data_IF_962853281118
#
_entry.id   IF_962853281118
#
_cell.length_a   1.000
_cell.length_b   1.000
_cell.length_c   1.000
_cell.angle_alpha   90.00
_cell.angle_beta   90.00
_cell.angle_gamma   90.00
#
_symmetry.space_group_name_H-M   'P 1'
#
loop_
_entity.id
_entity.type
_entity.pdbx_description
1 polymer ?
#
# COMPACT_ATOMS: atom_id res chain seq x y z
N UNK A 1 17.78 23.08 -3.46
CA UNK A 1 17.41 22.71 -2.43
C UNK A 1 16.89 21.53 -1.99
N UNK A 2 16.97 20.34 -0.94
CA UNK A 2 16.46 19.20 -0.47
C UNK A 2 15.84 18.92 -0.21
N UNK A 3 14.76 18.37 0.34
CA UNK A 3 13.95 17.83 1.57
C UNK A 3 13.72 16.19 1.85
N UNK A 4 14.13 15.94 3.02
CA UNK A 4 14.21 14.70 3.97
C UNK A 4 13.19 14.43 4.40
N UNK A 5 12.47 13.22 3.54
CA UNK A 5 10.74 12.97 4.25
C UNK A 5 11.48 11.48 4.88
N UNK A 6 11.14 11.48 6.42
CA UNK A 6 11.20 10.04 7.13
C UNK A 6 9.85 8.96 7.11
N UNK A 7 9.40 8.10 6.38
CA UNK A 7 8.46 7.06 6.27
C UNK A 7 8.73 6.01 7.50
N UNK A 8 8.35 6.02 8.60
CA UNK A 8 8.13 4.92 9.34
C UNK A 8 7.21 4.58 9.95
N UNK A 9 7.19 3.28 10.75
CA UNK A 9 5.88 2.26 10.99
C UNK A 9 5.97 2.99 12.32
N UNK A 10 4.92 3.25 13.18
CA UNK A 10 4.38 3.37 14.78
C UNK A 10 3.79 2.19 15.16
N UNK A 11 4.39 0.79 15.35
CA UNK A 11 3.58 -0.06 15.82
C UNK A 11 2.45 0.34 16.96
N UNK A 12 1.28 -0.38 17.23
CA UNK A 12 0.84 -1.11 18.22
C UNK A 12 0.32 -2.24 19.02
N UNK A 13 1.29 -2.65 19.70
CA UNK A 13 1.46 -3.68 20.18
C UNK A 13 0.04 -4.49 20.42
N UNK A 14 -0.46 -5.66 20.42
CA UNK A 14 -1.81 -6.13 20.75
C UNK A 14 -2.28 -6.00 21.84
N UNK A 15 -0.48 -6.72 22.86
CA UNK A 15 -1.16 -6.73 23.90
C UNK A 15 -1.41 -5.16 25.00
N UNK A 16 -0.58 -4.80 24.33
CA UNK A 16 -0.59 -3.02 24.99
C UNK A 16 -1.87 -2.15 24.36
N UNK A 17 -2.40 -2.29 23.10
CA UNK A 17 -3.42 -1.26 22.28
C UNK A 17 -2.55 0.14 22.51
N UNK A 18 -1.20 0.43 22.95
CA UNK A 18 -0.87 1.76 22.65
C UNK A 18 0.20 1.65 21.43
N UNK A 19 0.16 3.00 20.59
CA UNK A 19 0.83 3.58 19.39
C UNK A 19 2.56 4.03 20.57
N UNK A 20 3.34 3.35 20.07
CA UNK A 20 5.09 3.36 20.25
C UNK A 20 5.71 4.36 19.23
N UNK A 21 6.28 5.19 19.69
CA UNK A 21 6.68 6.40 19.04
C UNK A 21 7.85 6.03 19.09
N UNK A 22 8.72 5.49 19.87
CA UNK A 22 10.14 5.10 20.10
C UNK A 22 10.84 4.06 18.48
N UNK A 23 10.10 3.26 17.98
CA UNK A 23 10.60 3.05 16.83
C UNK A 23 11.24 4.29 15.98
N UNK A 24 10.16 5.12 15.40
CA UNK A 24 10.37 6.22 14.57
C UNK A 24 11.44 7.12 14.86
N UNK A 25 11.25 7.25 16.57
CA UNK A 25 12.73 7.91 17.13
C UNK A 25 14.02 7.51 17.00
N UNK A 26 14.02 6.49 16.90
CA UNK A 26 15.25 5.22 16.81
C UNK A 26 15.46 5.13 15.31
N UNK A 27 14.75 5.50 14.14
CA UNK A 27 14.78 5.20 13.04
C UNK A 27 15.63 7.15 12.41
N UNK A 28 14.80 8.12 13.49
CA UNK A 28 15.17 9.30 12.95
C UNK A 28 16.57 9.53 13.62
N UNK A 29 17.45 8.89 14.44
CA UNK A 29 18.47 9.19 14.97
C UNK A 29 19.24 8.05 13.97
N UNK A 30 19.05 7.22 13.53
CA UNK A 30 19.82 6.53 12.79
C UNK A 30 20.07 7.17 11.06
N UNK A 31 18.87 8.13 10.92
CA UNK A 31 19.30 9.14 9.82
C UNK A 31 20.40 9.99 10.32
N UNK A 32 20.26 10.39 11.54
CA UNK A 32 20.90 11.39 11.87
C UNK A 32 22.40 11.03 12.07
N UNK A 33 22.81 9.53 12.46
CA UNK A 33 23.96 9.25 12.47
C UNK A 33 24.69 9.21 11.17
N UNK A 34 23.73 9.22 9.88
CA UNK A 34 24.17 9.15 8.27
C UNK A 34 24.31 10.71 8.13
N UNK A 35 24.18 12.03 8.95
CA UNK A 35 24.48 13.36 8.70
C UNK A 35 22.96 13.85 7.50
N UNK A 36 21.73 13.22 7.99
CA UNK A 36 20.29 13.29 7.65
C UNK A 36 19.65 13.55 8.73
N UNK A 37 19.19 14.96 8.35
CA UNK A 37 18.12 15.33 9.14
C UNK A 37 16.64 15.37 8.68
N UNK A 38 15.97 14.46 8.92
CA UNK A 38 14.06 14.57 8.16
C UNK A 38 13.42 15.61 8.27
N UNK A 39 12.98 16.12 7.30
CA UNK A 39 12.22 17.75 7.34
C UNK A 39 11.06 17.53 7.64
N UNK A 40 10.55 16.37 7.59
CA UNK A 40 9.34 15.25 7.80
C UNK A 40 9.38 13.86 8.01
N UNK A 41 7.67 13.98 8.84
CA UNK A 41 8.09 12.21 9.25
C UNK A 41 6.26 11.76 8.93
N UNK A 42 6.26 11.21 8.14
CA UNK A 42 5.64 10.31 7.68
C UNK A 42 4.70 9.47 8.73
N UNK A 43 3.83 9.14 9.78
CA UNK A 43 3.66 8.16 10.51
C UNK A 43 2.84 7.02 9.90
N UNK A 44 3.29 5.89 9.30
CA UNK A 44 2.60 4.52 9.21
C UNK A 44 1.99 3.92 10.30
N UNK A 45 0.76 3.92 10.81
CA UNK A 45 -0.13 3.10 12.01
C UNK A 45 -1.38 2.37 11.11
N UNK A 46 -1.79 1.41 11.94
CA UNK A 46 -3.18 0.81 11.85
C UNK A 46 -4.17 1.73 11.97
N UNK A 47 -4.06 3.41 12.75
CA UNK A 47 -5.32 4.39 13.03
C UNK A 47 -4.20 5.17 13.12
N UNK A 48 -4.95 6.75 13.10
CA UNK A 48 -4.40 7.82 13.25
C UNK A 48 -3.57 8.36 13.91
N UNK A 49 -2.41 8.86 14.35
CA UNK A 49 -1.70 9.12 15.00
C UNK A 49 -2.30 10.55 15.57
N UNK A 50 -2.25 10.32 17.13
CA UNK A 50 -3.45 11.73 18.05
C UNK A 50 -2.33 13.40 18.25
N UNK A 51 -2.27 14.24 18.83
CA UNK A 51 -1.95 14.92 19.20
C UNK A 51 -1.08 15.02 19.82
N UNK A 52 -0.72 14.05 21.29
CA UNK A 52 0.33 14.00 22.04
C UNK A 52 1.44 13.41 21.80
N UNK A 53 1.13 12.13 20.24
CA UNK A 53 2.27 11.56 19.91
C UNK A 53 2.90 12.24 18.53
N UNK A 54 2.32 13.09 18.14
CA UNK A 54 2.83 13.99 17.37
C UNK A 54 3.84 14.91 17.80
N UNK A 55 3.37 15.49 18.96
CA UNK A 55 4.24 16.12 19.89
C UNK A 55 5.38 15.41 20.40
N UNK A 56 5.40 14.21 20.67
CA UNK A 56 6.41 13.09 21.26
C UNK A 56 7.46 13.27 20.26
N UNK A 57 6.86 12.72 19.11
CA UNK A 57 7.77 12.80 17.60
C UNK A 57 8.83 14.15 17.06
N UNK A 58 8.25 15.24 17.62
CA UNK A 58 8.44 16.18 17.29
C UNK A 58 9.88 17.01 17.87
N UNK A 59 9.30 16.50 19.06
CA UNK A 59 10.90 16.43 20.54
C UNK A 59 11.81 15.81 20.10
N UNK A 60 11.59 14.34 20.06
CA UNK A 60 12.36 13.09 19.68
C UNK A 60 12.87 13.01 18.91
N UNK A 61 12.56 13.80 17.22
CA UNK A 61 12.88 13.66 16.55
C UNK A 61 13.43 14.96 15.63
N UNK A 62 13.83 16.61 16.58
CA UNK A 62 13.80 17.72 15.85
C UNK A 62 13.21 17.89 14.92
N UNK A 63 11.56 17.94 15.17
CA UNK A 63 10.87 18.13 13.97
C UNK A 63 9.69 18.93 14.50
N UNK A 64 9.26 19.56 13.30
CA UNK A 64 8.24 20.67 13.79
C UNK A 64 6.78 19.74 14.38
N UNK A 65 5.67 20.22 15.05
CA UNK A 65 4.93 19.18 15.19
C UNK A 65 4.17 19.48 13.63
N UNK A 66 3.85 20.22 12.88
CA UNK A 66 3.26 20.74 11.78
C UNK A 66 4.16 19.79 10.51
N UNK A 67 5.22 19.23 10.47
CA UNK A 67 5.86 18.70 9.77
C UNK A 67 5.64 16.93 9.98
N UNK A 68 4.67 16.45 10.77
CA UNK A 68 4.75 14.94 11.35
C UNK A 68 3.46 14.28 10.97
N UNK A 69 3.08 13.92 9.68
CA UNK A 69 1.80 13.43 9.08
C UNK A 69 1.45 11.45 9.48
N UNK A 70 -0.06 12.08 9.40
CA UNK A 70 -0.39 10.68 10.19
C UNK A 70 -0.68 9.47 8.54
N UNK A 71 -0.59 8.69 8.20
CA UNK A 71 -0.45 7.93 7.56
C UNK A 71 -1.38 6.55 7.68
N UNK A 72 -2.35 6.23 7.98
CA UNK A 72 -3.11 5.35 8.99
C UNK A 72 -3.04 4.27 7.39
N UNK A 73 -3.43 2.96 7.59
CA UNK A 73 -3.65 1.42 7.01
C UNK A 73 -4.92 2.35 6.43
N UNK A 74 -4.98 2.17 5.25
CA UNK A 74 -5.87 2.72 3.77
C UNK A 74 -6.30 1.02 3.31
N UNK A 75 -8.09 1.00 3.22
CA UNK A 75 -8.30 -0.02 2.22
C UNK A 75 -7.97 -0.62 0.63
N UNK A 76 -7.82 0.36 0.23
CA UNK A 76 -6.76 0.63 -1.15
C UNK A 76 -5.50 1.57 -0.66
N UNK A 77 -4.62 1.41 -1.73
CA UNK A 77 -3.38 2.14 -1.73
C UNK A 77 -3.76 3.21 -2.44
N UNK A 78 -4.59 3.36 -3.22
CA UNK A 78 -5.24 4.53 -4.34
C UNK A 78 -5.80 5.76 -3.26
N UNK A 79 -6.21 5.31 -1.79
CA UNK A 79 -6.53 6.08 -1.07
C UNK A 79 -5.79 6.84 -0.09
N UNK A 80 -4.09 6.84 -0.38
CA UNK A 80 -3.27 7.05 0.05
C UNK A 80 -2.70 8.78 0.14
N UNK A 81 -2.76 8.72 -1.42
CA UNK A 81 -2.60 10.15 -1.68
C UNK A 81 -4.01 11.41 -1.35
N UNK A 82 -4.75 11.09 -1.08
CA UNK A 82 -6.24 11.53 -0.76
C UNK A 82 -6.02 11.71 1.24
N UNK A 83 -5.47 10.67 1.79
CA UNK A 83 -4.92 11.31 3.16
C UNK A 83 -3.88 11.93 3.69
N UNK A 84 -2.83 11.73 2.28
CA UNK A 84 -1.78 12.86 2.73
C UNK A 84 -2.38 14.25 2.52
N UNK A 85 -3.23 14.20 1.21
CA UNK A 85 -3.89 15.62 1.38
C UNK A 85 -4.32 16.20 2.43
N UNK A 86 -5.24 15.64 2.94
CA UNK A 86 -6.01 15.63 4.33
C UNK A 86 -5.25 16.68 5.55
N UNK A 87 -4.21 15.55 5.44
CA UNK A 87 -2.77 16.05 6.26
C UNK A 87 -2.46 17.57 5.83
N UNK A 88 -2.63 17.79 4.90
CA UNK A 88 -1.67 19.47 3.94
C UNK A 88 -0.10 18.74 3.94
N UNK A 89 -0.05 17.75 3.21
CA UNK A 89 1.40 17.21 3.02
C UNK A 89 1.84 18.33 2.07
N UNK A 90 1.28 18.48 1.22
CA UNK A 90 1.47 19.00 -0.28
C UNK A 90 1.95 20.83 0.36
N UNK A 91 0.79 21.35 0.74
CA UNK A 91 1.11 22.50 1.70
C UNK A 91 2.05 23.30 2.39
N UNK A 92 2.89 21.94 3.08
CA UNK A 92 3.81 22.15 4.17
C UNK A 92 5.41 22.04 3.38
N UNK A 93 5.62 21.12 2.40
CA UNK A 93 5.91 21.16 1.25
C UNK A 93 6.96 22.21 0.36
N UNK A 94 5.60 23.03 0.17
CA UNK A 94 5.64 24.52 -0.68
C UNK A 94 6.12 25.54 -0.10
N UNK A 95 5.68 25.70 1.22
CA UNK A 95 6.06 26.28 2.64
C UNK A 95 7.41 26.40 2.41
N UNK A 96 8.28 25.00 2.92
CA UNK A 96 9.25 24.90 3.24
C UNK A 96 10.49 25.19 1.78
N UNK A 97 9.56 24.90 0.68
CA UNK A 97 10.62 25.09 0.02
C UNK A 97 10.06 27.19 -0.90
N UNK A 98 9.41 27.61 0.06
CA UNK A 98 9.37 29.38 -0.04
C UNK A 98 8.67 29.55 -1.30
N UNK A 99 7.82 28.18 -1.98
CA UNK A 99 7.14 28.12 -3.01
C UNK A 99 5.75 28.66 -2.98
N UNK A 100 5.00 29.60 -3.95
CA UNK A 100 3.70 30.24 -3.54
C UNK A 100 2.68 28.89 -4.05
N UNK A 101 1.87 28.45 -3.65
CA UNK A 101 0.50 27.63 -4.09
C UNK A 101 0.01 28.07 -5.46
N UNK A 102 0.61 27.60 -6.42
CA UNK A 102 -0.04 27.61 -7.78
C UNK A 102 -1.35 27.08 -7.75
N UNK A 103 -2.58 27.95 -7.89
CA UNK A 103 -4.02 26.85 -8.12
C UNK A 103 -3.83 26.80 -9.48
N UNK A 104 -3.55 25.94 -9.91
CA UNK A 104 -3.48 25.04 -11.44
C UNK A 104 -4.23 23.85 -11.26
N UNK A 105 -5.70 23.90 -12.21
CA UNK A 105 -6.21 23.01 -12.28
C UNK A 105 -7.43 22.08 -11.06
N UNK A 106 -7.78 21.51 -11.72
CA UNK A 106 -9.45 20.68 -10.44
C UNK A 106 -9.05 20.34 -9.66
N UNK A 107 -7.44 20.16 -9.14
CA UNK A 107 -6.93 19.65 -8.02
C UNK A 107 -7.03 18.19 -8.14
N UNK A 108 -7.60 17.47 -6.67
CA UNK A 108 -7.43 15.93 -6.60
C UNK A 108 -9.05 15.51 -7.14
N UNK A 109 -9.69 16.20 -7.40
CA UNK A 109 -11.31 16.05 -7.56
C UNK A 109 -11.49 14.67 -8.39
N UNK A 110 -10.62 14.30 -9.36
CA UNK A 110 -11.10 13.24 -10.47
C UNK A 110 -10.70 12.12 -9.76
N UNK A 111 -9.62 12.46 -8.71
CA UNK A 111 -8.94 11.08 -8.39
C UNK A 111 -9.87 10.67 -7.00
N UNK A 112 -10.41 11.90 -6.38
CA UNK A 112 -11.33 11.23 -5.60
C UNK A 112 -12.89 10.84 -5.73
N UNK A 113 -13.17 11.20 -7.25
CA UNK A 113 -14.09 10.30 -7.72
C UNK A 113 -13.74 8.88 -7.80
N UNK A 114 -12.56 8.28 -8.61
CA UNK A 114 -11.72 7.54 -8.84
C UNK A 114 -12.02 6.62 -7.82
N UNK A 115 -11.26 7.15 -6.50
CA UNK A 115 -10.93 6.57 -5.32
C UNK A 115 -12.63 5.81 -4.81
N UNK A 116 -13.62 6.94 -4.61
CA UNK A 116 -14.63 6.53 -3.93
C UNK A 116 -15.84 5.56 -5.34
N UNK A 117 -15.43 5.09 -6.56
CA UNK A 117 -15.83 4.21 -7.27
C UNK A 117 -15.44 3.49 -6.98
N UNK A 118 -14.02 3.52 -6.99
CA UNK A 118 -13.12 1.56 -6.31
C UNK A 118 -14.28 1.10 -5.37
N UNK A 119 -14.30 2.13 -4.00
CA UNK A 119 -14.30 1.46 -2.94
C UNK A 119 -16.12 1.19 -2.63
N UNK A 120 -16.84 2.04 -4.05
CA UNK A 120 -18.11 1.26 -3.57
C UNK A 120 -18.68 0.20 -4.31
N UNK A 121 -17.71 -0.42 -5.09
CA UNK A 121 -17.59 -1.70 -5.73
C UNK A 121 -18.18 -2.67 -5.18
N UNK A 122 -19.00 -3.66 -4.42
CA UNK A 122 -19.11 -4.62 -3.79
C UNK A 122 -19.70 -5.72 -4.61
N UNK A 123 -19.75 -5.98 -5.88
CA UNK A 123 -20.13 -7.35 -6.67
C UNK A 123 -19.14 -7.61 -6.67
N UNK A 124 -19.14 -8.99 -6.54
CA UNK A 124 -17.48 -10.18 -6.70
C UNK A 124 -17.22 -10.50 -8.17
N UNK A 125 -15.82 -10.46 -8.23
CA UNK A 125 -15.26 -11.60 -9.62
C UNK A 125 -14.39 -11.93 -9.10
N UNK A 126 -14.43 -13.58 -8.70
CA UNK A 126 -13.18 -14.92 -8.41
C UNK A 126 -12.61 -14.93 -9.69
N UNK A 127 -11.20 -14.45 -9.73
CA UNK A 127 -10.14 -14.69 -10.45
C UNK A 127 -9.03 -15.55 -10.06
N UNK A 128 -8.94 -16.56 -10.23
CA UNK A 128 -7.78 -17.78 -10.67
C UNK A 128 -6.41 -17.38 -11.20
N UNK A 129 -5.38 -17.26 -10.40
CA UNK A 129 -4.08 -16.92 -10.94
C UNK A 129 -2.98 -17.88 -10.77
N UNK A 130 -3.21 -18.70 -12.09
CA UNK A 130 -2.42 -19.81 -11.89
C UNK A 130 -0.41 -19.70 -12.36
N UNK A 131 -0.18 -20.08 -11.47
CA UNK A 131 1.13 -19.81 -11.62
C UNK A 131 1.98 -20.59 -10.90
N UNK A 132 3.64 -20.52 -10.80
CA UNK A 132 4.60 -21.13 -10.56
C UNK A 132 5.13 -20.52 -9.02
N UNK A 133 5.46 -19.41 -9.15
CA UNK A 133 6.20 -18.78 -7.73
C UNK A 133 5.41 -18.19 -7.02
N UNK A 134 4.56 -18.81 -6.21
CA UNK A 134 3.91 -18.26 -5.41
C UNK A 134 4.35 -18.58 -4.13
N UNK A 135 4.30 -19.57 -3.53
CA UNK A 135 5.25 -20.12 -2.24
C UNK A 135 6.57 -19.97 -2.23
N UNK A 136 7.24 -19.47 -1.18
CA UNK A 136 8.44 -19.82 -0.64
C UNK A 136 8.18 -20.38 0.63
N UNK A 137 8.13 -21.66 0.86
CA UNK A 137 7.93 -22.39 2.13
C UNK A 137 5.83 -22.16 2.35
N UNK A 138 5.86 -21.81 3.25
CA UNK A 138 4.38 -21.64 3.85
C UNK A 138 3.70 -19.99 3.88
N UNK A 139 4.80 -19.41 2.97
CA UNK A 139 4.02 -18.15 2.71
C UNK A 139 3.61 -17.75 1.06
N UNK A 140 2.65 -17.31 0.73
CA UNK A 140 2.09 -17.06 -0.70
C UNK A 140 3.25 -15.49 -0.91
N UNK A 141 3.91 -15.56 -2.22
CA UNK A 141 4.49 -13.96 -2.74
C UNK A 141 3.60 -13.52 -3.61
N UNK A 142 2.88 -12.69 -2.92
CA UNK A 142 1.87 -11.95 -3.91
C UNK A 142 3.01 -10.80 -4.50
N UNK A 143 3.55 -10.20 -4.45
CA UNK A 143 4.16 -9.46 -5.07
C UNK A 143 4.75 -9.65 -5.88
N UNK A 144 5.44 -10.90 -6.49
CA UNK A 144 6.19 -11.33 -7.14
C UNK A 144 5.30 -10.89 -9.07
N UNK A 145 4.09 -10.68 -8.68
CA UNK A 145 3.42 -10.23 -9.57
C UNK A 145 2.15 -9.08 -9.99
N UNK A 146 2.80 -8.22 -8.80
CA UNK A 146 1.90 -7.14 -8.93
C UNK A 146 1.60 -6.11 -9.61
N UNK A 147 2.27 -5.97 -11.05
CA UNK A 147 1.67 -5.59 -11.64
C UNK A 147 0.36 -6.17 -12.67
N UNK A 148 0.18 -7.33 -12.88
CA UNK A 148 -1.06 -8.57 -12.68
C UNK A 148 -2.06 -8.00 -12.10
N UNK A 149 -1.36 -8.25 -10.71
CA UNK A 149 -2.70 -8.13 -9.76
C UNK A 149 -3.53 -6.94 -9.71
N UNK A 150 -2.76 -5.79 -10.07
CA UNK A 150 -3.21 -4.39 -10.24
C UNK A 150 -3.87 -4.01 -11.40
N UNK A 151 -3.29 -4.89 -12.44
CA UNK A 151 -4.01 -4.83 -13.54
C UNK A 151 -5.32 -5.38 -14.02
N UNK A 152 -5.67 -6.37 -12.89
CA UNK A 152 -6.95 -7.27 -12.67
C UNK A 152 -8.03 -6.23 -11.84
N UNK A 153 -7.27 -5.78 -10.75
CA UNK A 153 -7.91 -4.19 -10.20
C UNK A 153 -8.58 -3.81 -11.12
N UNK A 154 -7.70 -2.78 -11.48
CA UNK A 154 -8.22 -2.12 -12.91
C UNK A 154 -9.38 -2.30 -13.64
N UNK A 155 -9.09 -2.93 -14.50
CA UNK A 155 -10.13 -4.15 -15.26
C UNK A 155 -11.47 -4.39 -14.26
N UNK A 156 -11.59 -4.74 -13.20
CA UNK A 156 -11.98 -5.36 -12.08
C UNK A 156 -13.54 -3.97 -12.06
N UNK A 157 -12.43 -2.77 -11.33
CA UNK A 157 -13.03 -1.77 -11.32
C UNK A 157 -14.06 -1.38 -12.31
N UNK A 158 -13.35 -0.97 -13.87
CA UNK A 158 -13.94 -0.25 -14.88
C UNK A 158 -15.27 -1.11 -14.80
N UNK A 159 -15.90 -2.66 -14.29
CA UNK A 159 -16.34 -3.51 -15.56
C UNK A 159 -17.55 -3.38 -14.01
N UNK A 160 -16.81 -2.05 -13.05
CA UNK A 160 -17.94 -2.55 -11.39
C UNK A 160 -18.20 -4.03 -10.78
N UNK A 161 -16.51 -4.69 -10.97
CA UNK A 161 -16.64 -5.76 -10.24
C UNK A 161 -15.19 -5.76 -9.11
N UNK A 162 -15.69 -6.36 -7.69
CA UNK A 162 -14.68 -6.51 -7.08
C UNK A 162 -13.70 -7.21 -7.13
N UNK A 163 -12.48 -7.94 -7.16
CA UNK A 163 -11.76 -8.67 -7.67
C UNK A 163 -11.79 -9.31 -6.24
N UNK A 164 -11.49 -10.66 -6.23
CA UNK A 164 -11.51 -11.78 -5.73
C UNK A 164 -10.35 -12.81 -6.14
N UNK A 165 -9.07 -12.38 -5.96
CA UNK A 165 -8.12 -13.13 -6.38
C UNK A 165 -7.60 -14.11 -5.59
N UNK A 166 -7.21 -15.47 -6.11
CA UNK A 166 -6.89 -16.77 -5.75
C UNK A 166 -5.85 -17.08 -6.44
N UNK A 167 -4.81 -17.64 -5.88
CA UNK A 167 -3.21 -18.06 -6.46
C UNK A 167 -3.17 -19.88 -6.07
N UNK A 168 -3.25 -20.18 -7.26
CA UNK A 168 -3.47 -21.94 -7.69
C UNK A 168 -2.33 -21.72 -8.37
N UNK A 169 -1.44 -22.94 -7.53
CA UNK A 169 0.17 -23.29 -8.00
C UNK A 169 -0.21 -24.62 -9.56
N UNK A 170 0.40 -24.47 -10.20
CA UNK A 170 0.18 -25.06 -11.49
C UNK A 170 0.37 -26.55 -11.66
N UNK A 171 1.52 -27.11 -10.41
CA UNK A 171 2.07 -28.19 -10.12
C UNK A 171 0.58 -29.30 -9.33
N UNK A 172 -0.39 -28.17 -8.46
CA UNK A 172 -1.42 -28.51 -8.06
C UNK A 172 -2.45 -28.77 -9.30
N UNK A 173 -3.06 -28.08 -9.99
CA UNK A 173 -3.53 -28.54 -11.15
C UNK A 173 -3.32 -30.22 -11.84
N UNK A 174 -1.92 -30.05 -11.45
CA UNK A 174 -1.01 -31.49 -12.62
C UNK A 174 -1.35 -32.83 -11.68
N UNK A 175 -1.75 -32.46 -10.56
CA UNK A 175 -1.98 -33.68 -9.27
C UNK A 175 -2.89 -33.90 -9.41
N UNK A 176 -4.02 -32.56 -8.50
CA UNK A 176 -5.60 -32.84 -8.53
C UNK A 176 -6.77 -32.46 -9.54
N UNK A 177 -6.31 -32.20 -10.71
CA UNK A 177 -7.25 -31.79 -12.05
C UNK A 177 -7.83 -30.55 -12.14
N UNK A 178 -7.98 -29.89 -13.10
CA UNK A 178 -8.59 -28.66 -13.44
C UNK A 178 -9.78 -28.33 -12.98
N UNK A 179 -10.70 -29.16 -12.93
CA UNK A 179 -12.51 -28.95 -12.98
C UNK A 179 -12.27 -29.28 -11.22
N UNK A 180 -11.31 -29.85 -10.26
CA UNK A 180 -11.22 -29.85 -9.12
C UNK A 180 -11.01 -28.03 -8.47
N UNK A 181 -10.14 -27.82 -9.10
CA UNK A 181 -9.14 -26.83 -9.17
C UNK A 181 -9.59 -25.11 -9.15
N UNK A 182 -9.99 -25.51 -10.42
CA UNK A 182 -10.95 -24.22 -10.91
C UNK A 182 -12.38 -24.03 -11.45
N UNK A 183 -13.38 -24.87 -11.00
CA UNK A 183 -15.06 -24.82 -11.06
C UNK A 183 -15.38 -23.71 -10.35
N UNK A 184 -14.93 -23.01 -9.79
CA UNK A 184 -15.32 -21.75 -8.53
C UNK A 184 -15.06 -20.21 -9.16
N UNK A 185 -14.41 -20.39 -9.97
CA UNK A 185 -13.96 -18.97 -10.78
C UNK A 185 -14.90 -18.55 -11.56
N UNK A 186 -14.60 -17.27 -11.86
CA UNK A 186 -15.65 -16.49 -12.87
C UNK A 186 -14.83 -16.59 -14.21
N UNK A 187 -12.88 -16.17 -13.68
CA UNK A 187 -12.31 -16.26 -14.89
C UNK A 187 -10.59 -16.76 -14.06
N UNK A 188 -9.69 -16.98 -15.47
CA UNK A 188 -8.23 -17.86 -15.06
C UNK A 188 -7.33 -16.98 -15.67
N UNK A 189 -6.59 -16.58 -14.92
CA UNK A 189 -5.42 -15.96 -15.97
C UNK A 189 -3.93 -16.32 -15.25
N UNK A 190 -2.97 -16.89 -16.80
CA UNK A 190 -1.69 -17.42 -16.83
C UNK A 190 -0.97 -16.59 -16.89
N UNK A 191 0.10 -16.25 -15.69
CA UNK A 191 0.93 -15.31 -16.34
C UNK A 191 2.01 -15.53 -16.82
N UNK A 192 2.52 -15.21 -17.37
CA UNK A 192 4.02 -15.47 -18.40
C UNK A 192 4.55 -16.19 -17.17
N UNK A 193 5.45 -17.32 -17.52
CA UNK A 193 6.60 -17.71 -17.16
C UNK A 193 7.62 -18.80 -17.64
N UNK A 194 8.86 -18.50 -17.43
CA UNK A 194 10.08 -19.55 -17.98
C UNK A 194 10.73 -21.08 -17.07
N UNK A 195 10.77 -22.42 -18.33
CA UNK A 195 11.11 -22.91 -17.37
C UNK A 195 9.88 -24.12 -17.59
N UNK A 196 10.39 -25.49 -17.06
CA UNK A 196 9.56 -26.75 -17.40
C UNK A 196 8.53 -27.13 -16.29
N UNK A 197 8.64 -26.26 -15.36
CA UNK A 197 7.95 -26.69 -13.74
C UNK A 197 6.63 -26.45 -14.00
N UNK A 198 5.19 -27.03 -14.19
CA UNK A 198 4.47 -27.25 -13.60
C UNK A 198 4.25 -26.46 -15.15
N UNK A 199 4.58 -27.12 -16.26
CA UNK A 199 4.16 -26.51 -17.60
C UNK A 199 2.66 -27.17 -17.98
N UNK A 200 2.37 -28.05 -18.01
CA UNK A 200 1.47 -28.73 -18.04
C UNK A 200 0.02 -28.75 -16.98
N UNK A 201 0.25 -28.25 -15.91
CA UNK A 201 -0.53 -27.53 -15.57
C UNK A 201 -1.56 -26.10 -15.96
N UNK A 202 -0.13 -25.94 -16.55
CA UNK A 202 -0.94 -24.41 -17.44
C UNK A 202 -1.85 -24.48 -18.60
N UNK A 203 -1.64 -25.42 -19.20
CA UNK A 203 -1.82 -26.34 -20.53
C UNK A 203 -3.59 -26.63 -20.23
#
# INVERSE_FOLDING_TARGET
DVLFMLVSYVPIPPTIGEMKTKPTQYAARTLNTAGIQPDFIVCRAERPIDAPRKEKLAIGCSVGPKDIFSAPDAKTVYQVPLILETEGIGNRILEKFSLTKRHRGKGLGEYQKFVSEVLAVTEPVKIAIVGKYFSTGDFVLTDVYLSVIEAIKHASWLNQRKPELSWINAEEIETKGTRELLSGYDGILIPGGFGSRGIEGKI
#
